data_IF_795266969815
#
_entry.id   IF_795266969815
#
_cell.length_a   1.000
_cell.length_b   1.000
_cell.length_c   1.000
_cell.angle_alpha   90.00
_cell.angle_beta   90.00
_cell.angle_gamma   90.00
#
_symmetry.space_group_name_H-M   'P 1'
#
loop_
_entity.id
_entity.type
_entity.pdbx_description
1 polymer ?
#
# COMPACT_ATOMS: atom_id res chain seq x y z
N UNK A 1 19.83 -24.95 -23.04
CA UNK A 1 21.63 -24.70 -22.31
C UNK A 1 21.20 -24.34 -21.26
N UNK A 2 21.50 -25.50 -20.47
CA UNK A 2 21.50 -25.46 -18.89
C UNK A 2 22.98 -25.37 -18.69
N UNK A 3 23.42 -24.17 -18.00
CA UNK A 3 24.60 -23.95 -17.15
C UNK A 3 24.74 -22.60 -16.89
N UNK A 4 24.65 -22.21 -15.40
CA UNK A 4 25.45 -21.44 -14.36
C UNK A 4 24.66 -21.01 -13.53
N UNK A 5 24.54 -21.89 -12.83
CA UNK A 5 24.27 -21.94 -11.27
C UNK A 5 25.07 -22.72 -9.92
N UNK A 6 26.26 -22.29 -10.00
CA UNK A 6 27.20 -22.68 -9.16
C UNK A 6 28.46 -21.61 -8.47
N UNK A 7 28.09 -20.64 -7.88
CA UNK A 7 28.98 -20.26 -7.04
C UNK A 7 28.51 -18.94 -6.25
N UNK A 8 27.97 -19.18 -5.25
CA UNK A 8 28.21 -18.48 -3.64
C UNK A 8 27.68 -19.30 -2.80
N UNK A 9 29.15 -20.13 -1.97
CA UNK A 9 29.04 -20.42 -0.96
C UNK A 9 30.02 -20.12 -0.33
N UNK A 10 30.07 -19.29 0.72
CA UNK A 10 31.19 -18.76 1.85
C UNK A 10 31.47 -17.34 2.08
N UNK A 11 30.28 -17.36 3.03
CA UNK A 11 30.43 -16.34 4.05
C UNK A 11 29.92 -16.40 4.69
N UNK A 12 29.37 -17.06 5.87
CA UNK A 12 28.94 -16.61 7.20
C UNK A 12 29.06 -17.91 8.30
N UNK A 13 30.66 -16.98 8.98
CA UNK A 13 30.74 -17.16 10.18
C UNK A 13 30.79 -15.99 11.20
N UNK A 14 30.11 -16.50 12.29
CA UNK A 14 30.39 -15.06 13.36
C UNK A 14 29.64 -14.00 13.17
N UNK A 15 28.83 -13.51 13.85
CA UNK A 15 29.08 -13.04 15.30
C UNK A 15 27.67 -13.15 15.87
N UNK A 16 27.68 -14.12 17.01
CA UNK A 16 27.06 -14.36 18.14
C UNK A 16 27.44 -13.98 19.50
N UNK A 17 27.24 -12.22 19.42
CA UNK A 17 26.79 -11.97 20.40
C UNK A 17 25.80 -11.66 21.49
N UNK A 18 25.61 -11.94 22.74
CA UNK A 18 24.53 -11.96 23.56
C UNK A 18 24.58 -10.37 24.01
N UNK A 19 23.10 -10.21 23.82
CA UNK A 19 22.81 -8.84 24.41
C UNK A 19 21.82 -9.42 25.74
N UNK A 20 22.19 -9.12 26.82
CA UNK A 20 21.31 -9.50 28.08
C UNK A 20 20.42 -8.57 28.12
N UNK A 21 19.31 -8.56 28.15
CA UNK A 21 18.22 -7.72 28.19
C UNK A 21 18.00 -7.75 29.58
N UNK A 22 18.16 -6.25 30.13
CA UNK A 22 17.86 -5.79 31.18
C UNK A 22 16.48 -5.67 31.80
N UNK A 23 15.62 -6.55 32.10
CA UNK A 23 14.58 -5.93 32.44
C UNK A 23 14.22 -5.24 33.35
N UNK A 24 13.90 -3.22 32.76
CA UNK A 24 14.24 -2.59 34.10
C UNK A 24 12.05 -2.25 33.52
N UNK A 25 11.56 -2.81 34.37
CA UNK A 25 9.98 -3.08 33.89
C UNK A 25 9.68 -1.55 35.72
N UNK A 26 9.59 -0.23 35.07
CA UNK A 26 9.60 0.34 36.90
C UNK A 26 7.71 0.90 36.93
N UNK A 27 7.35 0.27 37.27
CA UNK A 27 6.02 0.24 37.62
C UNK A 27 5.57 1.88 38.63
N UNK A 28 4.79 2.44 37.26
CA UNK A 28 4.27 4.07 37.83
C UNK A 28 3.03 4.07 38.15
N UNK A 29 2.75 4.79 38.92
CA UNK A 29 1.39 5.14 39.45
C UNK A 29 1.03 5.74 38.39
N UNK A 30 -0.32 5.93 38.19
CA UNK A 30 -1.60 6.75 37.62
C UNK A 30 -1.48 7.86 38.25
N UNK A 31 -0.92 9.32 37.64
CA UNK A 31 -1.03 10.86 37.92
C UNK A 31 0.33 11.35 37.73
N UNK A 32 0.25 11.63 36.24
CA UNK A 32 1.01 12.50 35.94
C UNK A 32 0.97 12.91 34.64
N UNK A 33 0.58 14.31 34.21
CA UNK A 33 0.41 14.47 32.34
C UNK A 33 1.74 15.27 32.12
N UNK A 34 1.83 14.25 30.94
CA UNK A 34 3.42 14.31 30.13
C UNK A 34 4.08 15.42 30.33
N UNK A 35 5.04 15.27 29.88
CA UNK A 35 6.72 16.35 29.65
C UNK A 35 7.10 15.57 28.26
N UNK A 36 6.76 16.10 26.93
CA UNK A 36 8.07 16.44 25.76
C UNK A 36 8.77 16.27 26.27
N UNK A 37 9.69 15.30 25.96
CA UNK A 37 11.20 15.18 26.25
C UNK A 37 11.30 14.92 24.24
N UNK A 38 12.21 16.22 23.41
CA UNK A 38 12.70 16.22 22.37
C UNK A 38 12.58 15.01 21.42
N UNK A 39 11.63 14.61 20.68
CA UNK A 39 11.69 13.79 19.06
C UNK A 39 11.34 12.44 19.46
N UNK A 40 10.38 11.88 20.63
CA UNK A 40 9.91 10.57 21.07
C UNK A 40 8.11 10.64 21.13
N UNK A 41 7.36 10.13 19.99
CA UNK A 41 5.66 10.06 21.03
C UNK A 41 5.80 8.84 21.89
N UNK A 42 5.18 8.73 22.90
CA UNK A 42 4.80 7.97 23.89
C UNK A 42 3.78 7.30 23.82
N UNK A 43 3.46 6.18 23.53
CA UNK A 43 1.77 5.47 22.88
C UNK A 43 2.02 4.46 24.54
N UNK A 44 0.82 4.67 25.00
CA UNK A 44 0.04 3.90 25.95
C UNK A 44 -0.31 2.41 25.15
N UNK A 45 -0.01 1.11 24.93
CA UNK A 45 -0.71 0.32 24.57
C UNK A 45 -1.21 -0.62 25.74
N UNK A 46 -2.39 -0.67 25.95
CA UNK A 46 -2.47 -1.42 27.14
C UNK A 46 -1.87 -0.85 28.84
N UNK A 47 -1.43 -1.63 28.69
CA UNK A 47 -0.31 -1.46 30.03
C UNK A 47 0.50 -1.03 29.78
N UNK A 48 1.38 -1.29 28.62
CA UNK A 48 2.55 -0.58 28.17
C UNK A 48 2.78 0.58 27.81
N UNK A 49 4.25 0.74 27.48
CA UNK A 49 4.58 2.41 27.10
C UNK A 49 5.22 1.83 26.02
N UNK A 50 5.13 2.70 24.64
CA UNK A 50 6.10 2.21 23.79
C UNK A 50 6.39 3.81 23.22
N UNK A 51 7.81 3.93 23.17
CA UNK A 51 8.38 5.40 23.10
C UNK A 51 8.84 5.44 20.98
N UNK A 52 7.72 5.72 20.37
CA UNK A 52 8.08 5.68 19.14
C UNK A 52 9.77 6.44 18.17
N UNK A 53 10.68 6.47 17.94
CA UNK A 53 11.59 7.14 17.10
C UNK A 53 11.23 8.01 16.38
N UNK A 54 10.27 7.97 15.42
CA UNK A 54 9.57 8.42 14.24
C UNK A 54 8.03 8.69 14.18
N UNK A 55 7.74 9.62 13.22
CA UNK A 55 6.04 9.70 13.35
C UNK A 55 6.20 9.27 11.55
N UNK A 56 5.86 8.20 11.87
CA UNK A 56 5.61 7.13 10.53
C UNK A 56 4.15 7.14 10.09
N UNK A 57 3.81 7.57 9.08
CA UNK A 57 2.19 7.77 8.63
C UNK A 57 2.15 6.06 8.14
N UNK A 58 0.53 5.86 8.41
CA UNK A 58 0.16 4.79 8.20
C UNK A 58 -1.01 4.68 7.10
N UNK A 59 -1.30 4.12 5.86
CA UNK A 59 -1.98 4.22 5.23
C UNK A 59 -2.83 2.83 5.03
N UNK A 60 -4.00 2.43 4.19
CA UNK A 60 -4.41 1.08 3.50
C UNK A 60 -4.72 0.86 2.39
N UNK A 61 -4.04 -0.23 1.90
CA UNK A 61 -4.33 -0.74 1.33
C UNK A 61 -5.69 -1.86 0.97
N UNK A 62 -6.69 -1.99 0.90
CA UNK A 62 -8.11 -3.01 1.09
C UNK A 62 -8.20 -3.53 -0.78
N UNK A 63 -7.99 -4.84 -0.70
CA UNK A 63 -8.27 -5.63 -1.74
C UNK A 63 -9.44 -6.07 -1.78
N UNK A 64 -10.70 -5.78 -1.19
CA UNK A 64 -12.03 -6.98 -0.97
C UNK A 64 -11.75 -7.78 -0.62
N UNK A 65 -11.27 -9.13 0.10
CA UNK A 65 -11.21 -10.04 0.29
C UNK A 65 -12.60 -10.53 0.47
N UNK A 66 -12.62 -11.97 -0.47
CA UNK A 66 -13.77 -12.72 0.45
C UNK A 66 -13.45 -13.88 1.01
N UNK A 67 -13.73 -13.56 2.66
CA UNK A 67 -13.73 -14.34 3.54
C UNK A 67 -14.18 -16.17 3.37
N UNK A 68 -14.07 -16.88 3.62
CA UNK A 68 -14.52 -17.76 4.21
C UNK A 68 -15.97 -17.97 4.28
N UNK A 69 -17.12 -18.66 4.33
CA UNK A 69 -18.22 -18.23 4.32
C UNK A 69 -18.93 -17.27 4.53
N UNK A 70 -18.47 -16.18 3.81
CA UNK A 70 -18.53 -15.11 3.36
C UNK A 70 -18.87 -14.77 1.44
N UNK A 71 -19.91 -13.72 0.95
CA UNK A 71 -19.60 -13.39 0.23
C UNK A 71 -19.28 -12.18 -0.79
N UNK A 72 -19.50 -11.80 -1.59
CA UNK A 72 -19.07 -10.41 -2.61
C UNK A 72 -20.05 -9.51 -2.20
N UNK A 73 -21.00 -9.51 -1.66
CA UNK A 73 -21.65 -8.22 -0.90
C UNK A 73 -21.18 -7.99 0.10
N UNK A 74 -21.26 -8.93 1.27
CA UNK A 74 -21.08 -8.51 1.95
C UNK A 74 -19.27 -8.59 2.80
N UNK A 75 -18.31 -8.47 1.85
CA UNK A 75 -16.97 -8.14 1.14
C UNK A 75 -17.07 -6.23 1.34
N UNK A 76 -17.91 -6.31 0.29
CA UNK A 76 -18.16 -4.60 -0.21
C UNK A 76 -18.47 -3.89 0.60
N UNK A 77 -19.78 -4.48 1.84
CA UNK A 77 -19.91 -3.73 3.17
C UNK A 77 -19.07 -3.89 3.97
N UNK A 78 -18.09 -4.66 3.98
CA UNK A 78 -16.86 -4.19 4.95
C UNK A 78 -15.83 -3.66 4.26
N UNK A 79 -15.55 -3.25 3.49
CA UNK A 79 -14.37 -2.23 2.76
C UNK A 79 -15.22 -0.72 3.13
N UNK A 80 -16.52 -0.46 3.27
CA UNK A 80 -17.50 0.41 3.89
C UNK A 80 -17.03 1.02 4.92
N UNK A 81 -17.35 -0.27 5.65
CA UNK A 81 -17.29 -0.34 7.11
C UNK A 81 -15.70 0.42 7.79
N UNK A 82 -14.60 -0.31 7.03
CA UNK A 82 -13.26 -0.41 7.47
C UNK A 82 -12.65 1.24 7.12
N UNK A 83 -13.09 1.44 5.82
CA UNK A 83 -13.30 3.08 5.42
C UNK A 83 -13.22 3.74 6.57
N UNK A 84 -14.89 4.08 7.01
CA UNK A 84 -15.14 4.72 7.96
C UNK A 84 -14.42 4.72 9.14
N UNK A 85 -14.23 3.26 9.48
CA UNK A 85 -13.22 3.33 10.79
C UNK A 85 -12.04 4.16 10.65
N UNK A 86 -11.05 3.55 9.58
CA UNK A 86 -9.82 4.66 8.72
C UNK A 86 -9.46 6.02 8.77
N UNK A 87 -11.04 6.61 8.43
CA UNK A 87 -10.98 7.94 8.85
C UNK A 87 -11.30 8.49 10.14
N UNK A 88 -11.97 7.70 10.86
CA UNK A 88 -12.18 8.07 12.52
C UNK A 88 -10.85 8.11 13.42
N UNK A 89 -10.03 7.04 12.73
CA UNK A 89 -8.48 6.64 13.54
C UNK A 89 -7.92 7.78 12.76
N UNK A 90 -7.63 8.36 11.56
CA UNK A 90 -6.56 9.71 11.37
C UNK A 90 -5.72 8.54 10.41
N UNK A 91 -5.95 7.25 10.06
CA UNK A 91 -5.17 6.71 8.63
C UNK A 91 -4.87 7.88 7.56
N UNK A 92 -4.04 7.77 7.00
CA UNK A 92 -3.68 9.00 5.66
C UNK A 92 -4.15 8.74 4.32
N UNK A 93 -4.38 7.38 3.80
CA UNK A 93 -5.19 7.08 2.82
C UNK A 93 -5.37 5.54 2.79
N UNK A 94 -6.76 5.62 2.06
CA UNK A 94 -7.17 4.46 1.72
C UNK A 94 -7.44 4.34 0.66
N UNK A 95 -6.70 2.73 -0.45
CA UNK A 95 -6.24 2.50 -1.39
C UNK A 95 -7.47 1.25 -1.60
N UNK A 96 -8.08 1.06 -3.01
CA UNK A 96 -8.45 -0.15 -3.30
C UNK A 96 -7.55 -0.83 -4.76
N UNK A 97 -7.44 -1.60 -4.48
CA UNK A 97 -6.92 -2.74 -5.69
C UNK A 97 -7.67 -3.25 -6.60
N UNK A 98 -7.14 -3.32 -8.02
CA UNK A 98 -8.17 -4.12 -9.58
C UNK A 98 -7.17 -5.34 -9.18
N UNK A 99 -8.58 -5.96 -8.92
CA UNK A 99 -8.14 -7.28 -9.41
C UNK A 99 -9.37 -7.93 -10.41
N UNK A 100 -9.37 -8.89 -11.11
CA UNK A 100 -10.16 -10.01 -12.39
C UNK A 100 -9.56 -11.45 -11.89
N UNK A 101 -11.30 -11.71 -12.75
CA UNK A 101 -11.02 -13.33 -12.78
C UNK A 101 -10.41 -14.36 -10.85
N UNK A 102 -11.40 -13.74 -10.47
CA UNK A 102 -10.62 -14.25 -8.78
C UNK A 102 -11.79 -14.56 -8.15
N UNK A 103 -12.15 -15.57 -7.45
CA UNK A 103 -12.95 -15.72 -6.36
C UNK A 103 -12.86 -15.39 -5.12
N UNK A 104 -11.88 -14.94 -4.73
CA UNK A 104 -11.10 -14.54 -3.20
C UNK A 104 -10.61 -13.11 -3.25
N UNK A 105 -11.01 -12.35 -4.44
CA UNK A 105 -11.31 -10.71 -4.08
C UNK A 105 -12.83 -10.10 -5.08
N UNK A 106 -13.19 -8.99 -4.55
CA UNK A 106 -14.56 -8.39 -4.69
C UNK A 106 -14.42 -7.07 -5.41
N UNK A 107 -13.07 -6.50 -5.68
CA UNK A 107 -12.38 -5.13 -6.08
C UNK A 107 -12.30 -5.32 -7.50
N UNK A 108 -13.00 -5.30 -8.71
CA UNK A 108 -12.72 -5.32 -9.91
C UNK A 108 -12.47 -3.97 -10.16
N UNK A 109 -13.11 -2.56 -9.32
CA UNK A 109 -13.24 -1.43 -10.10
C UNK A 109 -12.72 -0.37 -9.04
N UNK A 110 -11.96 -0.24 -8.74
CA UNK A 110 -11.75 0.80 -7.81
C UNK A 110 -12.18 2.26 -7.94
N UNK A 111 -12.24 2.79 -9.12
CA UNK A 111 -13.18 3.84 -9.08
C UNK A 111 -14.19 4.08 -8.88
N UNK A 112 -15.49 2.86 -8.65
CA UNK A 112 -16.50 3.02 -8.53
C UNK A 112 -16.58 2.76 -6.93
N UNK A 113 -15.83 2.24 -6.32
CA UNK A 113 -15.51 1.91 -4.66
C UNK A 113 -15.19 3.57 -4.23
N UNK A 114 -14.29 3.95 -4.77
CA UNK A 114 -13.88 5.41 -4.46
C UNK A 114 -15.01 6.13 -4.63
N UNK A 115 -15.74 6.57 -5.83
CA UNK A 115 -16.90 6.96 -5.37
C UNK A 115 -17.79 7.00 -4.62
N UNK A 116 -17.90 5.51 -4.21
CA UNK A 116 -18.67 5.08 -2.83
C UNK A 116 -18.60 5.62 -1.69
N UNK A 117 -17.00 5.47 -1.45
CA UNK A 117 -16.35 5.40 0.06
C UNK A 117 -15.83 7.49 0.30
N UNK A 118 -15.87 7.85 -0.53
CA UNK A 118 -15.67 9.47 -0.57
C UNK A 118 -16.95 9.64 0.12
N UNK A 119 -18.22 9.15 -0.42
CA UNK A 119 -19.62 9.90 0.57
C UNK A 119 -19.66 9.52 1.51
N UNK A 120 -18.77 8.68 1.90
CA UNK A 120 -18.98 7.77 3.29
C UNK A 120 -17.49 8.10 4.21
N UNK A 121 -16.57 9.23 3.82
CA UNK A 121 -15.54 9.54 4.71
C UNK A 121 -15.23 11.17 4.46
N UNK A 122 -14.56 11.91 5.46
CA UNK A 122 -14.78 13.09 5.36
C UNK A 122 -12.83 13.21 5.29
N UNK A 123 -11.68 12.87 5.71
CA UNK A 123 -10.46 13.54 5.99
C UNK A 123 -9.62 12.46 5.23
N UNK A 124 -9.83 11.33 5.17
CA UNK A 124 -9.17 10.47 4.36
C UNK A 124 -8.84 10.38 2.81
N UNK A 125 -7.49 10.04 2.78
CA UNK A 125 -7.25 10.24 1.16
C UNK A 125 -7.93 8.64 0.49
N UNK A 126 -8.43 9.36 -0.78
CA UNK A 126 -8.72 7.97 -0.97
C UNK A 126 -8.56 7.80 -2.67
N UNK A 127 -8.41 6.03 -2.93
CA UNK A 127 -7.37 6.16 -4.35
C UNK A 127 -7.49 4.78 -4.81
N UNK A 128 -6.75 4.61 -5.89
CA UNK A 128 -6.25 3.37 -6.25
C UNK A 128 -4.87 2.86 -5.97
N UNK A 129 -4.91 1.51 -5.49
CA UNK A 129 -3.53 0.63 -4.71
C UNK A 129 -3.36 -0.87 -6.18
N UNK A 130 -3.76 -0.18 -7.26
CA UNK A 130 -4.21 0.45 -8.27
C UNK A 130 -4.97 0.35 -9.58
N UNK A 131 -4.78 1.19 -10.61
CA UNK A 131 -5.49 1.24 -11.21
C UNK A 131 -4.55 0.52 -12.44
N UNK A 132 -4.74 -1.04 -13.33
CA UNK A 132 -4.13 -1.26 -13.98
C UNK A 132 -3.77 -0.70 -15.24
N UNK A 133 -3.41 -0.15 -15.75
CA UNK A 133 -3.61 0.91 -16.82
C UNK A 133 -3.67 0.58 -18.03
N UNK A 134 -3.02 -0.35 -18.56
CA UNK A 134 -2.31 -1.52 -19.59
C UNK A 134 -3.91 -2.09 -20.24
N UNK A 135 -4.45 -2.07 -19.09
CA UNK A 135 -6.22 -2.70 -19.17
C UNK A 135 -7.53 -1.89 -19.67
N UNK A 136 -7.33 0.02 -19.71
CA UNK A 136 -7.67 0.74 -19.43
C UNK A 136 -7.27 2.08 -20.75
N UNK A 137 -8.28 2.45 -21.73
CA UNK A 137 -8.17 3.55 -22.26
C UNK A 137 -7.42 5.02 -21.25
N UNK A 138 -6.23 5.91 -21.53
CA UNK A 138 -5.59 6.94 -20.36
C UNK A 138 -6.77 7.86 -20.91
N UNK A 139 -7.63 8.25 -21.20
CA UNK A 139 -8.39 8.96 -21.51
C UNK A 139 -10.09 8.65 -20.67
N UNK A 140 -10.12 7.41 -20.30
CA UNK A 140 -11.43 6.74 -19.63
C UNK A 140 -10.84 7.10 -18.13
N UNK A 141 -9.64 6.93 -18.28
CA UNK A 141 -9.42 6.97 -16.56
C UNK A 141 -8.92 8.14 -15.95
N UNK A 142 -8.55 9.10 -16.97
CA UNK A 142 -8.21 10.21 -16.87
C UNK A 142 -10.08 11.09 -16.67
N UNK A 143 -10.71 10.88 -17.52
CA UNK A 143 -11.92 11.53 -17.16
C UNK A 143 -13.25 10.76 -15.81
N UNK A 144 -12.34 9.18 -15.24
CA UNK A 144 -12.93 8.72 -14.08
C UNK A 144 -12.52 9.68 -12.89
N UNK A 145 -11.30 9.77 -13.22
CA UNK A 145 -10.26 10.26 -11.81
C UNK A 145 -10.06 11.78 -12.33
N UNK A 146 -10.79 12.89 -12.90
CA UNK A 146 -10.98 13.92 -13.14
C UNK A 146 -12.31 14.32 -12.39
N UNK A 147 -13.51 13.25 -12.49
CA UNK A 147 -14.87 12.88 -11.87
C UNK A 147 -14.89 12.61 -10.11
N UNK A 148 -13.98 12.29 -9.66
CA UNK A 148 -13.90 11.63 -8.30
C UNK A 148 -13.02 13.01 -7.80
N UNK A 149 -12.01 13.50 -8.51
CA UNK A 149 -11.41 15.04 -7.71
C UNK A 149 -12.48 15.98 -7.72
N UNK A 150 -13.20 16.02 -9.11
CA UNK A 150 -14.30 17.42 -8.79
C UNK A 150 -15.33 16.93 -7.73
N UNK A 151 -15.86 15.46 -7.26
CA UNK A 151 -16.78 15.09 -6.35
C UNK A 151 -16.39 15.44 -4.55
N UNK A 152 -14.59 15.00 -4.81
CA UNK A 152 -14.12 14.71 -3.70
C UNK A 152 -12.64 15.78 -3.85
N UNK A 153 -12.18 16.97 -3.89
CA UNK A 153 -11.52 17.68 -4.18
C UNK A 153 -10.36 17.67 -3.22
N UNK A 154 -9.18 17.51 -3.80
CA UNK A 154 -7.96 17.43 -3.21
C UNK A 154 -7.63 15.92 -1.99
N UNK A 155 -8.58 14.97 -2.28
CA UNK A 155 -8.37 13.65 -1.75
C UNK A 155 -8.25 12.79 -2.32
N UNK A 156 -7.95 12.91 -3.82
CA UNK A 156 -7.86 11.61 -4.67
C UNK A 156 -6.36 11.51 -4.89
N UNK A 157 -6.22 9.92 -4.77
CA UNK A 157 -5.07 9.54 -5.42
C UNK A 157 -5.35 8.57 -6.17
N UNK A 158 -4.17 8.52 -7.67
CA UNK A 158 -4.54 7.85 -9.05
C UNK A 158 -3.47 6.92 -9.08
N UNK A 159 -3.38 5.76 -7.98
CA UNK A 159 -1.91 5.07 -8.32
C UNK A 159 -2.04 3.69 -9.16
N UNK A 160 -0.89 3.85 -10.49
CA UNK A 160 -1.11 2.94 -11.40
C UNK A 160 -0.50 2.25 -11.23
N UNK A 161 -0.49 0.51 -11.78
CA UNK A 161 -0.31 -0.80 -11.79
C UNK A 161 -0.12 -0.69 -13.24
N UNK A 162 1.27 -1.80 -13.46
CA UNK A 162 1.54 -2.36 -15.13
C UNK A 162 1.44 -3.68 -15.01
N UNK A 163 1.03 -4.39 -13.92
CA UNK A 163 0.77 -5.61 -13.70
C UNK A 163 -0.75 -6.00 -14.58
N UNK A 164 -1.22 -6.71 -15.13
CA UNK A 164 -2.42 -7.34 -15.50
C UNK A 164 -3.36 -7.15 -14.75
N UNK A 165 -2.92 -7.45 -13.12
CA UNK A 165 -4.26 -7.81 -12.55
C UNK A 165 -4.82 -9.05 -12.59
N UNK A 166 -4.85 -9.62 -13.12
CA UNK A 166 -5.85 -11.10 -13.40
C UNK A 166 -4.50 -11.86 -14.68
N UNK A 167 -5.23 -12.71 -15.72
CA UNK A 167 -4.42 -13.57 -16.28
C UNK A 167 -4.42 -12.46 -17.50
N UNK A 168 -3.77 -13.34 -18.39
CA UNK A 168 -3.71 -12.47 -19.78
C UNK A 168 -5.19 -12.11 -20.65
N UNK A 169 -5.85 -13.67 -21.15
CA UNK A 169 -6.61 -13.61 -21.34
C UNK A 169 -8.15 -12.41 -20.62
N UNK A 170 -8.12 -12.28 -19.39
CA UNK A 170 -8.97 -11.43 -19.08
C UNK A 170 -8.38 -9.70 -19.41
N UNK A 171 -7.12 -9.71 -19.46
CA UNK A 171 -6.73 -8.39 -20.03
C UNK A 171 -6.73 -8.10 -21.71
N UNK A 172 -6.46 -9.18 -22.69
CA UNK A 172 -7.02 -9.01 -23.64
C UNK A 172 -8.70 -8.63 -23.77
N UNK A 173 -9.20 -9.23 -22.84
CA UNK A 173 -11.13 -8.90 -23.09
C UNK A 173 -11.23 -7.21 -22.63
N UNK A 174 -10.41 -6.86 -21.51
CA UNK A 174 -10.50 -5.90 -20.76
C UNK A 174 -10.06 -4.78 -22.10
N UNK A 175 -9.01 -4.88 -22.35
CA UNK A 175 -8.57 -4.00 -23.62
C UNK A 175 -8.21 -4.77 -24.62
N UNK A 176 -9.12 -4.76 -25.80
CA UNK A 176 -8.31 -5.71 -26.74
C UNK A 176 -7.49 -5.24 -27.61
N UNK A 177 -7.02 -4.08 -27.60
CA UNK A 177 -5.73 -3.29 -27.98
C UNK A 177 -4.54 -3.35 -27.59
N UNK A 178 -4.49 -3.76 -26.14
CA UNK A 178 -3.53 -3.96 -25.43
C UNK A 178 -2.36 -5.29 -25.87
N UNK A 179 -1.21 -4.43 -26.20
CA UNK A 179 0.43 -5.02 -26.58
C UNK A 179 0.81 -5.84 -25.99
N UNK A 180 0.63 -5.23 -24.32
CA UNK A 180 1.58 -5.72 -23.41
C UNK A 180 2.95 -5.15 -23.94
N UNK A 181 3.36 -4.39 -24.93
CA UNK A 181 4.64 -3.80 -24.78
C UNK A 181 4.77 -2.66 -23.97
N UNK A 182 5.95 -2.49 -23.53
CA UNK A 182 6.40 -1.82 -22.30
C UNK A 182 6.50 0.01 -22.79
N UNK A 183 6.90 -0.03 -24.01
CA UNK A 183 6.84 1.41 -24.70
C UNK A 183 4.91 2.37 -25.08
N UNK A 184 4.29 0.84 -25.10
CA UNK A 184 2.80 1.36 -24.99
C UNK A 184 2.53 1.68 -23.67
N UNK A 185 3.03 0.99 -22.74
CA UNK A 185 2.33 1.53 -21.28
C UNK A 185 3.18 2.94 -20.96
N UNK A 186 4.17 3.29 -21.53
CA UNK A 186 5.25 4.46 -21.43
C UNK A 186 4.64 5.81 -21.97
N UNK A 187 3.80 5.68 -23.10
CA UNK A 187 2.61 6.36 -23.90
C UNK A 187 1.50 6.69 -23.09
N UNK A 188 0.72 5.77 -22.71
CA UNK A 188 -0.54 5.47 -21.53
C UNK A 188 -0.37 6.69 -20.90
N UNK A 189 0.76 6.43 -19.92
CA UNK A 189 1.16 7.27 -18.75
C UNK A 189 1.31 8.90 -19.51
N UNK A 190 2.11 9.06 -20.46
CA UNK A 190 2.38 10.19 -21.14
C UNK A 190 0.81 11.03 -21.31
N UNK A 191 -0.01 10.80 -22.50
CA UNK A 191 -1.15 10.59 -22.40
C UNK A 191 -2.16 11.00 -21.06
N UNK A 192 -2.17 10.07 -20.72
CA UNK A 192 -2.62 10.07 -18.62
C UNK A 192 -2.60 11.54 -18.37
N UNK A 193 -1.21 12.06 -18.12
CA UNK A 193 -0.78 12.57 -17.35
C UNK A 193 -1.32 14.42 -18.28
N UNK A 194 -0.99 14.35 -19.14
CA UNK A 194 -1.28 15.34 -20.49
C UNK A 194 -3.05 15.61 -20.17
N UNK A 195 -3.32 14.54 -20.65
CA UNK A 195 -5.22 14.45 -19.64
C UNK A 195 -5.74 15.00 -18.69
N UNK A 196 -4.92 14.85 -17.79
CA UNK A 196 -5.34 15.24 -16.48
C UNK A 196 -4.52 16.58 -16.30
N UNK A 197 -3.53 17.11 -16.67
CA UNK A 197 -2.91 18.45 -16.65
C UNK A 197 -3.33 19.26 -17.78
N UNK A 198 -4.17 18.88 -18.62
CA UNK A 198 -4.56 19.75 -19.66
C UNK A 198 -3.59 20.46 -20.80
N UNK A 199 -2.44 19.80 -20.35
CA UNK A 199 -1.13 20.35 -21.27
C UNK A 199 -0.93 19.80 -22.39
N UNK A 200 -0.79 20.52 -23.50
CA UNK A 200 -0.64 20.03 -24.76
C UNK A 200 1.24 19.81 -24.89
N UNK A 201 1.59 18.28 -24.56
CA UNK A 201 2.78 17.67 -24.92
C UNK A 201 2.78 17.28 -26.20
N UNK A 202 4.07 17.31 -27.30
CA UNK A 202 4.03 16.60 -28.14
C UNK A 202 3.84 14.78 -28.09
N UNK A 203 3.76 14.74 -29.31
CA UNK A 203 2.99 13.40 -29.07
C UNK A 203 2.19 12.64 -28.35
N UNK A 204 1.61 13.19 -27.61
CA UNK A 204 0.11 12.51 -26.46
C UNK A 204 -1.10 12.67 -27.78
N UNK A 205 -2.14 12.25 -27.24
CA UNK A 205 -3.24 12.22 -27.91
C UNK A 205 -4.03 13.52 -27.38
N UNK A 206 -3.76 14.24 -26.18
CA UNK A 206 -4.22 15.44 -25.82
C UNK A 206 -4.35 16.71 -26.91
N UNK A 207 -5.48 17.15 -27.26
CA UNK A 207 -5.41 18.41 -28.04
C UNK A 207 -5.92 17.82 -29.52
N UNK A 208 -6.10 16.72 -29.34
CA UNK A 208 -7.09 16.11 -30.22
C UNK A 208 -8.60 15.96 -29.94
N UNK A 209 -8.46 15.47 -28.23
CA UNK A 209 -9.58 14.88 -27.67
C UNK A 209 -9.07 15.32 -26.19
N UNK A 210 -10.32 15.52 -25.49
CA UNK A 210 -9.87 16.42 -24.01
C UNK A 210 -11.04 15.32 -22.54
N UNK A 211 -10.42 14.92 -22.10
CA UNK A 211 -10.78 14.93 -21.10
C UNK A 211 -12.02 15.29 -20.07
N UNK A 212 -12.93 15.09 -19.80
CA UNK A 212 -14.31 16.00 -18.82
C UNK A 212 -14.58 15.31 -17.58
N UNK A 213 -14.98 16.22 -16.78
CA UNK A 213 -14.89 17.18 -16.17
C UNK A 213 -13.39 18.32 -16.45
N UNK A 214 -13.45 19.15 -17.15
CA UNK A 214 -12.38 20.34 -16.77
C UNK A 214 -12.45 21.10 -15.54
N UNK A 215 -11.40 20.82 -14.63
CA UNK A 215 -11.48 21.05 -12.99
C UNK A 215 -10.10 21.69 -13.13
N UNK A 216 -9.87 22.78 -11.53
CA UNK A 216 -8.51 22.98 -11.76
C UNK A 216 -8.03 22.96 -10.68
N UNK A 217 -8.26 21.37 -9.94
CA UNK A 217 -7.80 20.58 -9.19
C UNK A 217 -7.06 19.55 -10.18
N UNK A 218 -6.32 17.95 -9.45
CA UNK A 218 -6.06 17.04 -10.16
C UNK A 218 -5.92 15.72 -9.26
N UNK A 219 -6.29 14.59 -9.11
CA UNK A 219 -5.69 13.24 -8.45
C UNK A 219 -3.78 13.48 -8.39
N UNK A 220 -3.30 13.21 -7.12
CA UNK A 220 -2.03 13.04 -6.84
C UNK A 220 -1.93 11.53 -7.06
N UNK A 221 -0.32 11.69 -8.54
CA UNK A 221 -0.15 10.42 -9.39
C UNK A 221 0.68 9.59 -8.50
N UNK A 222 0.69 8.61 -8.24
CA UNK A 222 1.50 7.60 -8.20
C UNK A 222 1.84 6.07 -8.69
N UNK A 223 3.15 6.03 -8.42
CA UNK A 223 3.53 4.36 -9.63
C UNK A 223 3.48 3.61 -8.78
N UNK A 224 3.39 2.49 -8.92
CA UNK A 224 2.99 0.94 -8.09
C UNK A 224 4.36 0.38 -8.48
N UNK A 225 4.98 -0.69 -8.04
CA UNK A 225 5.95 -1.64 -8.08
C UNK A 225 6.34 -2.19 -7.31
N UNK A 226 6.65 -3.48 -7.78
CA UNK A 226 6.96 -4.31 -6.75
C UNK A 226 9.12 -4.88 -7.54
N UNK A 227 9.26 -4.01 -8.20
CA UNK A 227 10.82 -3.84 -9.20
C UNK A 227 11.19 -2.74 -9.49
N UNK A 228 12.36 -2.62 -9.87
CA UNK A 228 12.95 -1.34 -10.19
C UNK A 228 12.70 -0.66 -10.77
N UNK A 229 12.35 -1.39 -12.21
CA UNK A 229 11.76 -0.31 -13.83
C UNK A 229 10.95 0.42 -13.14
N UNK A 230 9.79 0.04 -12.60
CA UNK A 230 8.72 1.21 -12.62
C UNK A 230 9.22 2.61 -11.57
N UNK A 231 10.49 2.38 -10.68
CA UNK A 231 10.59 2.98 -10.06
C UNK A 231 11.42 4.12 -11.24
N UNK A 232 12.10 4.35 -12.35
CA UNK A 232 12.62 5.02 -12.99
C UNK A 232 11.50 5.82 -13.74
N UNK A 233 10.47 4.92 -14.02
CA UNK A 233 9.49 6.14 -14.59
C UNK A 233 8.89 6.80 -13.42
N UNK A 234 8.50 6.28 -12.29
CA UNK A 234 8.15 7.37 -11.49
C UNK A 234 8.73 8.91 -11.28
N UNK A 235 10.23 8.70 -11.34
CA UNK A 235 11.21 9.15 -11.05
C UNK A 235 11.35 10.37 -12.45
N UNK A 236 11.25 9.62 -13.71
CA UNK A 236 11.12 10.53 -14.87
C UNK A 236 9.83 11.39 -14.73
N UNK A 237 8.56 11.18 -14.62
CA UNK A 237 7.41 11.71 -14.43
C UNK A 237 7.03 12.63 -13.43
N UNK A 238 8.10 12.38 -12.54
CA UNK A 238 7.79 13.29 -11.51
C UNK A 238 6.59 13.00 -10.50
N UNK A 239 6.44 11.62 -10.17
CA UNK A 239 5.01 10.96 -9.62
C UNK A 239 5.40 10.26 -8.37
N UNK A 240 4.42 10.16 -7.34
CA UNK A 240 5.30 9.43 -6.12
C UNK A 240 5.63 7.90 -6.21
N UNK A 241 5.92 7.57 -5.18
CA UNK A 241 5.83 5.64 -6.20
C UNK A 241 5.80 5.12 -4.55
N UNK A 242 4.87 4.10 -5.11
CA UNK A 242 4.59 3.18 -3.91
C UNK A 242 5.11 1.74 -4.26
N UNK A 243 6.50 1.16 -3.16
CA UNK A 243 6.97 -0.02 -3.47
C UNK A 243 6.18 -1.20 -2.66
N UNK A 244 5.72 -2.49 -3.28
CA UNK A 244 4.62 -3.49 -2.66
C UNK A 244 5.84 -4.23 -2.35
N UNK A 245 6.26 -4.17 -1.07
CA UNK A 245 6.80 -5.37 0.11
C UNK A 245 6.35 -6.39 -0.48
N UNK A 246 5.22 -6.03 -0.31
CA UNK A 246 3.91 -7.57 -0.32
C UNK A 246 4.34 -8.06 -0.96
N UNK A 247 4.41 -7.81 -2.16
CA UNK A 247 4.67 -8.47 -3.63
C UNK A 247 6.38 -9.05 -3.70
N UNK A 248 7.19 -8.51 -3.44
CA UNK A 248 8.81 -8.58 -3.77
C UNK A 248 9.17 -8.00 -2.61
N UNK A 249 9.79 -8.86 -1.78
CA UNK A 249 10.85 -8.61 -0.41
C UNK A 249 11.84 -8.31 -0.59
N UNK A 250 12.55 -8.32 -1.63
CA UNK A 250 13.68 -7.74 -2.35
C UNK A 250 14.16 -6.89 -3.35
N UNK A 251 15.33 -5.94 -3.20
CA UNK A 251 15.44 -4.53 -3.70
C UNK A 251 14.56 -3.40 -3.24
N UNK A 252 13.34 -3.20 -2.39
CA UNK A 252 12.80 -2.14 -1.93
C UNK A 252 13.39 -0.80 -2.19
N UNK A 253 14.36 -1.28 -1.23
CA UNK A 253 14.70 0.28 -0.39
C UNK A 253 16.20 0.28 -1.83
N UNK A 254 16.49 -0.22 -2.38
CA UNK A 254 17.23 -0.07 -3.87
C UNK A 254 16.85 0.95 -4.47
N UNK A 255 15.32 -0.20 -5.26
CA UNK A 255 14.50 0.82 -6.43
C UNK A 255 14.03 2.28 -5.42
N UNK A 256 13.48 2.33 -4.08
CA UNK A 256 13.35 3.62 -3.55
C UNK A 256 14.64 4.94 -3.82
N UNK A 257 15.89 4.16 -3.36
CA UNK A 257 17.02 5.43 -3.41
C UNK A 257 17.32 5.12 -5.33
N UNK A 258 16.94 4.46 -5.96
CA UNK A 258 17.22 5.01 -7.11
C UNK A 258 16.18 5.91 -7.87
N UNK A 259 14.99 5.84 -7.31
CA UNK A 259 13.66 6.73 -7.78
C UNK A 259 14.16 7.78 -7.07
N UNK A 260 14.62 8.54 -5.86
CA UNK A 260 14.91 9.35 -5.14
C UNK A 260 16.19 10.00 -6.13
N UNK A 261 17.13 9.32 -6.51
CA UNK A 261 18.53 9.96 -6.99
C UNK A 261 18.13 10.59 -8.38
N UNK A 262 17.01 10.00 -8.98
CA UNK A 262 16.61 10.22 -10.57
C UNK A 262 15.45 11.00 -10.69
N UNK A 263 14.69 11.54 -9.58
CA UNK A 263 13.44 12.66 -9.35
C UNK A 263 14.01 13.37 -9.97
N UNK A 264 13.09 13.78 -10.96
CA UNK A 264 12.47 15.22 -11.55
C UNK A 264 11.40 15.76 -11.56
N UNK A 265 11.39 17.21 -10.66
CA UNK A 265 10.04 17.80 -10.00
C UNK A 265 9.25 17.93 -11.48
N UNK A 266 8.13 17.77 -10.97
CA UNK A 266 6.89 18.04 -11.67
C UNK A 266 6.12 18.85 -10.84
N UNK A 267 5.34 19.59 -11.74
CA UNK A 267 4.24 20.59 -11.18
C UNK A 267 3.48 19.65 -9.98
N UNK A 268 3.10 18.36 -10.11
CA UNK A 268 2.69 17.77 -8.56
C UNK A 268 3.28 18.25 -7.80
N UNK A 269 5.04 17.97 -7.51
CA UNK A 269 5.35 16.66 -6.85
C UNK A 269 7.33 17.96 -6.80
N UNK A 270 7.06 18.48 -6.06
CA UNK A 270 8.54 19.04 -6.02
C UNK A 270 9.64 18.39 -5.66
N UNK A 271 9.67 17.51 -4.68
CA UNK A 271 10.55 16.64 -4.06
C UNK A 271 9.93 15.24 -3.69
N UNK A 272 10.48 13.51 -3.83
CA UNK A 272 10.70 12.83 -4.23
C UNK A 272 9.78 12.28 -3.10
N UNK A 273 8.16 11.57 -3.01
CA UNK A 273 7.58 10.90 -1.96
C UNK A 273 7.77 9.27 -2.15
N UNK A 274 7.97 8.78 -1.39
CA UNK A 274 7.60 7.19 -1.56
C UNK A 274 7.24 6.67 0.18
N UNK A 275 6.59 5.34 -0.75
CA UNK A 275 5.74 4.48 0.13
C UNK A 275 6.39 3.40 0.37
N UNK A 276 5.82 2.23 1.38
CA UNK A 276 6.27 0.93 1.00
C UNK A 276 4.78 0.20 1.92
N UNK A 277 4.27 -0.78 0.48
CA UNK A 277 3.35 -1.57 1.03
C UNK A 277 3.76 -2.71 1.47
N UNK A 278 3.04 -3.42 3.24
CA UNK A 278 3.38 -4.66 3.71
C UNK A 278 2.02 -5.60 4.04
N UNK A 279 2.37 -6.64 4.23
CA UNK A 279 0.88 -7.33 4.66
C UNK A 279 1.17 -7.01 6.42
N UNK A 280 -0.05 -6.96 7.19
CA UNK A 280 0.31 -6.62 8.47
C UNK A 280 -0.68 -7.62 9.11
N UNK A 281 -0.81 -8.01 10.13
CA UNK A 281 -1.63 -8.10 11.24
C UNK A 281 -1.01 -8.22 12.46
N UNK A 282 -1.88 -7.15 13.74
CA UNK A 282 -1.78 -7.40 15.17
C UNK A 282 -3.11 -8.08 15.73
N UNK A 283 -2.21 -8.30 16.90
CA UNK A 283 -3.49 -9.07 18.08
C UNK A 283 -2.47 -8.96 19.64
N UNK A 284 -3.50 -9.03 20.83
CA UNK A 284 -3.24 -8.70 22.00
C UNK A 284 -3.30 -10.42 22.11
N UNK A 285 -4.06 -11.19 21.63
CA UNK A 285 -4.23 -12.57 21.88
C UNK A 285 -3.06 -13.34 20.91
N UNK A 286 -2.29 -14.10 21.76
CA UNK A 286 -1.26 -14.49 20.92
C UNK A 286 -1.74 -15.91 20.04
N UNK A 287 -3.07 -16.42 20.27
CA UNK A 287 -3.85 -17.58 19.57
C UNK A 287 -4.13 -16.88 17.74
N UNK A 288 -4.71 -15.54 17.98
CA UNK A 288 -5.36 -15.43 17.02
C UNK A 288 -3.67 -14.95 15.97
N UNK A 289 -2.40 -13.99 16.40
CA UNK A 289 -1.39 -14.27 16.02
C UNK A 289 -0.79 -15.65 15.46
N UNK A 290 -0.80 -16.31 15.71
CA UNK A 290 -0.47 -17.99 15.13
C UNK A 290 -1.33 -18.45 14.10
N UNK A 291 -2.58 -17.97 14.07
CA UNK A 291 -3.78 -18.17 13.36
C UNK A 291 -3.81 -17.48 11.89
N UNK A 292 -3.77 -16.29 12.30
CA UNK A 292 -3.44 -15.58 10.95
C UNK A 292 -2.13 -15.60 10.50
N UNK A 293 -0.73 -15.95 11.23
CA UNK A 293 0.68 -16.01 10.84
C UNK A 293 0.13 -17.74 10.11
N UNK A 294 -0.43 -18.47 10.22
CA UNK A 294 -0.72 -19.97 9.30
C UNK A 294 -1.19 -19.83 8.29
N UNK A 295 -2.58 -18.62 8.20
CA UNK A 295 -3.09 -18.22 7.23
C UNK A 295 -2.29 -17.80 6.06
N UNK A 296 -1.54 -16.63 6.45
CA UNK A 296 -0.61 -16.15 5.79
C UNK A 296 0.45 -16.92 4.92
N UNK A 297 1.36 -17.52 5.79
CA UNK A 297 2.32 -18.57 5.24
C UNK A 297 1.49 -19.57 4.40
N UNK A 298 0.26 -20.28 4.58
CA UNK A 298 -0.22 -20.69 3.43
C UNK A 298 -0.95 -19.98 2.08
N UNK A 299 -1.24 -19.31 2.59
CA UNK A 299 -2.12 -18.26 1.42
C UNK A 299 -1.09 -17.89 0.27
N UNK A 300 0.05 -17.18 0.83
CA UNK A 300 1.55 -16.75 -0.28
C UNK A 300 1.93 -17.81 -0.70
N UNK A 301 2.27 -18.92 -0.06
CA UNK A 301 2.76 -20.30 -0.75
C UNK A 301 1.64 -20.82 -1.83
N UNK A 302 0.22 -20.65 -1.54
CA UNK A 302 -0.59 -21.10 -2.76
C UNK A 302 -0.49 -20.45 -3.69
N UNK A 303 -0.46 -19.26 -3.64
CA UNK A 303 -0.61 -17.74 -4.61
C UNK A 303 0.44 -18.69 -5.75
N UNK A 304 1.66 -18.97 -5.03
CA UNK A 304 2.92 -18.68 -5.99
C UNK A 304 2.92 -20.01 -6.51
N UNK A 305 1.98 -21.38 -5.83
CA UNK A 305 1.63 -21.96 -6.61
C UNK A 305 0.74 -22.15 -7.75
N UNK A 306 -0.38 -20.58 -7.84
CA UNK A 306 -1.22 -20.80 -9.05
C UNK A 306 -2.49 -21.47 -8.34
N UNK A 307 -2.65 -21.63 -7.01
CA UNK A 307 -3.91 -21.61 -6.39
C UNK A 307 -4.56 -20.80 -6.11
N UNK A 308 -5.68 -20.22 -7.23
CA UNK A 308 -6.10 -18.52 -7.10
C UNK A 308 -7.35 -19.28 -6.83
N UNK A 309 -7.96 -20.30 -7.26
CA UNK A 309 -9.33 -20.67 -6.62
C UNK A 309 -9.78 -21.60 -4.90
N UNK A 310 -9.15 -21.27 -4.22
CA UNK A 310 -8.96 -21.37 -2.91
C UNK A 310 -9.20 -20.31 -2.02
N UNK A 311 -9.73 -20.21 -1.11
CA UNK A 311 -10.30 -19.02 -0.22
C UNK A 311 -9.21 -19.31 0.68
N UNK A 312 -8.34 -19.19 1.25
CA UNK A 312 -7.41 -19.99 2.53
C UNK A 312 -8.21 -19.03 3.92
N UNK A 313 -8.12 -20.28 5.10
CA UNK A 313 -8.49 -20.11 6.13
C UNK A 313 -7.83 -20.80 7.19
N UNK A 314 -7.59 -20.69 8.47
CA UNK A 314 -7.21 -21.54 9.55
C UNK A 314 -7.28 -22.80 9.54
N UNK A 315 -8.60 -23.43 9.38
CA UNK A 315 -9.19 -24.62 9.55
C UNK A 315 -7.95 -25.83 8.11
N UNK A 316 -8.02 -24.49 7.16
CA UNK A 316 -6.93 -25.67 5.88
C UNK A 316 -5.51 -25.53 6.59
N UNK A 317 -5.22 -23.94 6.89
CA UNK A 317 -3.48 -23.78 6.95
C UNK A 317 -3.25 -24.53 8.11
N UNK A 318 -3.44 -24.87 9.69
CA UNK A 318 -3.31 -25.52 10.39
C UNK A 318 -2.55 -26.73 9.78
N UNK A 319 -2.98 -27.85 9.12
CA UNK A 319 -3.37 -29.06 8.74
C UNK A 319 -2.43 -29.44 7.88
N UNK A 320 -1.96 -28.23 7.13
CA UNK A 320 -1.35 -28.41 5.85
C UNK A 320 0.12 -28.80 6.48
N UNK A 321 0.80 -30.15 6.03
CA UNK A 321 1.85 -30.34 5.99
C UNK A 321 2.75 -29.74 4.83
N UNK A 322 4.04 -29.05 5.30
CA UNK A 322 4.90 -28.44 4.22
C UNK A 322 6.17 -29.42 4.40
N UNK A 323 6.31 -29.58 2.73
CA UNK A 323 8.00 -30.18 3.08
C UNK A 323 9.14 -29.42 3.48
N UNK A 324 9.93 -30.01 3.40
CA UNK A 324 11.29 -28.61 3.42
C UNK A 324 11.53 -27.24 2.77
N UNK A 325 11.16 -27.90 1.45
CA UNK A 325 11.41 -27.10 0.26
C UNK A 325 10.24 -25.78 0.14
N UNK A 326 9.33 -26.30 0.41
CA UNK A 326 7.87 -25.41 0.76
C UNK A 326 8.32 -24.43 2.14
N UNK A 327 8.82 -25.38 3.23
CA UNK A 327 9.04 -24.05 3.92
C UNK A 327 10.06 -23.41 4.43
N UNK A 328 10.93 -23.50 3.06
CA UNK A 328 11.96 -22.42 3.32
C UNK A 328 11.34 -21.59 2.51
N UNK A 329 10.45 -21.66 1.71
CA UNK A 329 9.79 -20.59 1.01
C UNK A 329 8.80 -19.70 1.54
N UNK A 330 8.28 -20.57 2.58
CA UNK A 330 7.20 -20.02 3.58
C UNK A 330 7.94 -18.55 4.55
N UNK A 331 9.64 -19.59 5.08
CA UNK A 331 9.97 -18.27 5.40
C UNK A 331 10.99 -17.09 5.10
N UNK A 332 10.92 -17.44 3.55
CA UNK A 332 11.46 -16.42 3.26
C UNK A 332 10.21 -15.30 2.76
N UNK A 333 9.00 -16.12 2.55
CA UNK A 333 7.71 -14.97 2.57
C UNK A 333 7.45 -14.17 3.73
N UNK A 334 8.24 -14.41 4.83
CA UNK A 334 7.23 -14.18 6.09
C UNK A 334 7.97 -13.08 5.95
N UNK A 335 9.29 -12.61 5.22
CA UNK A 335 9.40 -10.95 4.95
C UNK A 335 8.58 -10.12 4.28
N UNK A 336 7.24 -10.29 3.96
CA UNK A 336 6.13 -9.87 3.12
C UNK A 336 5.63 -9.41 4.17
N UNK A 337 5.51 -9.94 5.51
CA UNK A 337 4.57 -9.74 6.93
C UNK A 337 5.34 -8.92 7.58
N UNK A 338 4.11 -8.43 8.37
CA UNK A 338 4.12 -8.12 10.06
C UNK A 338 3.19 -8.61 10.92
N UNK A 339 3.28 -9.71 10.96
CA UNK A 339 2.24 -10.24 11.85
C UNK A 339 2.82 -10.47 13.16
N UNK A 340 2.36 -10.12 14.82
CA UNK A 340 2.51 -10.48 16.23
C UNK A 340 1.74 -9.48 17.34
N UNK A 341 2.53 -9.11 18.23
CA UNK A 341 1.80 -8.55 18.86
C UNK A 341 1.93 -6.86 18.28
N UNK A 342 1.00 -6.06 18.65
CA UNK A 342 1.43 -4.57 18.33
C UNK A 342 2.77 -3.86 18.56
N UNK A 343 3.63 -4.12 19.49
CA UNK A 343 4.58 -3.93 19.98
C UNK A 343 5.84 -4.39 19.07
N UNK A 344 5.60 -5.87 18.18
CA UNK A 344 6.57 -6.16 17.58
C UNK A 344 6.23 -5.50 16.41
N UNK A 345 4.53 -5.62 15.67
CA UNK A 345 4.69 -5.30 14.37
C UNK A 345 4.97 -3.93 14.38
N UNK A 346 4.93 -2.93 14.97
CA UNK A 346 5.40 -1.96 15.28
C UNK A 346 6.94 -1.49 14.88
N UNK A 347 7.78 -2.24 16.02
CA UNK A 347 9.19 -2.43 15.38
C UNK A 347 9.60 -2.73 14.07
N UNK A 348 8.92 -3.94 13.49
CA UNK A 348 8.62 -4.19 12.37
C UNK A 348 8.62 -3.09 11.27
N UNK A 349 7.51 -2.27 11.46
CA UNK A 349 7.46 -1.09 10.68
C UNK A 349 8.43 -0.18 10.90
N UNK A 350 9.14 0.29 11.94
CA UNK A 350 9.68 1.40 12.20
C UNK A 350 11.38 1.20 11.63
N UNK A 351 11.57 -0.63 11.43
CA UNK A 351 13.16 -1.38 10.99
C UNK A 351 12.57 -1.04 9.10
N UNK A 352 11.25 -1.52 8.75
CA UNK A 352 11.31 -1.07 7.43
C UNK A 352 11.26 0.06 6.80
N UNK A 353 10.62 0.91 7.73
CA UNK A 353 10.92 2.51 6.88
C UNK A 353 12.07 3.15 7.13
N UNK A 354 12.80 2.65 8.32
CA UNK A 354 14.26 3.55 8.43
C UNK A 354 14.93 2.26 6.93
N UNK A 355 14.73 0.71 6.84
CA UNK A 355 15.67 0.57 5.76
C UNK A 355 15.43 1.15 4.63
N UNK A 356 14.13 1.62 4.27
CA UNK A 356 13.57 2.00 2.76
C UNK A 356 13.36 3.64 3.14
N UNK A 357 13.92 3.84 3.77
CA UNK A 357 13.59 5.79 3.84
C UNK A 357 12.75 6.48 4.07
N UNK A 358 11.55 5.17 4.17
CA UNK A 358 10.29 6.05 4.07
C UNK A 358 9.82 6.58 5.52
N UNK A 359 8.64 7.45 5.09
CA UNK A 359 7.52 7.96 5.93
C UNK A 359 6.03 7.59 6.56
N UNK A 360 5.97 6.60 5.35
CA UNK A 360 4.64 6.04 4.77
C UNK A 360 4.65 4.65 4.35
N UNK A 361 3.89 3.74 5.39
CA UNK A 361 3.78 2.35 4.77
C UNK A 361 2.20 2.45 4.44
N UNK A 362 1.90 1.51 3.86
CA UNK A 362 0.29 0.85 3.11
C UNK A 362 0.17 -0.18 3.63
N UNK A 363 -0.54 -0.31 4.45
CA UNK A 363 -1.17 -1.49 5.35
C UNK A 363 -1.92 -2.29 4.65
N UNK A 364 -2.13 -3.79 3.92
CA UNK A 364 -2.81 -4.82 3.51
C UNK A 364 -3.29 -5.82 4.39
N UNK A 365 -4.22 -6.03 5.42
CA UNK A 365 -4.46 -6.96 6.17
C UNK A 365 -5.58 -7.86 5.82
N UNK A 366 -5.07 -9.73 6.17
CA UNK A 366 -5.75 -10.45 6.10
C UNK A 366 -6.29 -11.34 7.18
N UNK A 367 -7.53 -11.50 7.43
CA UNK A 367 -7.86 -12.30 8.71
C UNK A 367 -9.64 -12.90 8.61
N UNK A 368 -9.28 -14.09 9.18
CA UNK A 368 -10.49 -15.20 8.93
C UNK A 368 -11.87 -14.19 9.69
N UNK A 369 -11.86 -13.27 10.46
CA UNK A 369 -12.93 -12.82 11.19
C UNK A 369 -12.62 -11.06 10.64
N UNK A 370 -13.90 -10.42 10.35
CA UNK A 370 -13.97 -9.23 10.23
C UNK A 370 -13.52 -8.26 11.08
N UNK A 371 -14.02 -8.54 12.44
CA UNK A 371 -13.71 -8.02 13.84
C UNK A 371 -12.47 -7.73 13.88
N UNK A 372 -11.85 -9.35 13.79
CA UNK A 372 -10.35 -9.08 14.12
C UNK A 372 -9.80 -8.45 13.13
N UNK A 373 -9.81 -8.08 11.92
CA UNK A 373 -9.17 -7.29 10.99
C UNK A 373 -9.47 -5.88 11.64
N UNK A 374 -10.68 -5.07 11.94
CA UNK A 374 -10.97 -4.14 12.27
C UNK A 374 -9.88 -3.88 13.41
N UNK A 375 -9.92 -4.62 14.36
CA UNK A 375 -9.15 -4.62 15.83
C UNK A 375 -7.83 -4.67 15.72
N UNK A 376 -7.39 -5.03 14.59
CA UNK A 376 -5.87 -5.12 13.91
C UNK A 376 -5.47 -3.53 13.81
N UNK A 377 -6.39 -3.35 13.25
CA UNK A 377 -6.43 -1.29 12.72
C UNK A 377 -6.57 -0.26 13.40
N UNK A 378 -7.43 -0.62 14.45
CA UNK A 378 -7.15 -0.17 15.74
C UNK A 378 -6.03 -0.06 16.89
N UNK A 379 -5.75 -1.27 16.83
CA UNK A 379 -4.16 -1.81 17.87
C UNK A 379 -3.32 -1.06 17.32
N UNK A 380 -3.01 -0.79 15.90
CA UNK A 380 -2.39 0.17 14.84
C UNK A 380 -2.60 1.26 15.27
N UNK A 381 -3.61 1.89 14.74
CA UNK A 381 -3.71 3.01 14.78
C UNK A 381 -3.26 3.96 16.82
N UNK A 382 -3.66 3.43 17.57
CA UNK A 382 -3.35 3.28 18.54
C UNK A 382 -1.81 3.02 19.29
N UNK A 383 -1.28 1.98 18.44
CA UNK A 383 0.33 2.56 18.79
C UNK A 383 1.41 3.66 18.00
N UNK A 384 0.85 3.84 16.70
CA UNK A 384 1.28 4.81 16.56
C UNK A 384 0.72 6.25 16.69
N UNK A 385 -0.50 6.39 17.42
CA UNK A 385 -0.99 7.90 17.63
C UNK A 385 -1.54 8.54 16.83
N UNK A 386 -2.64 7.85 16.09
CA UNK A 386 -3.43 8.38 14.90
C UNK A 386 -4.02 9.17 15.48
N UNK A 387 -4.59 9.88 14.97
CA UNK A 387 -5.63 11.30 15.52
C UNK A 387 -6.43 11.66 13.97
N UNK A 388 -7.90 11.74 14.11
CA UNK A 388 -8.61 12.19 12.93
C UNK A 388 -8.17 13.88 12.74
N UNK A 389 -8.08 14.62 11.90
CA UNK A 389 -8.05 15.68 11.70
C UNK A 389 -6.45 16.12 11.76
N UNK A 390 -5.62 15.65 11.82
CA UNK A 390 -4.27 15.55 11.38
C UNK A 390 -3.47 15.58 10.50
N UNK A 391 -4.14 15.97 9.63
CA UNK A 391 -3.34 16.15 8.19
C UNK A 391 -2.36 16.68 7.81
N UNK A 392 -0.90 16.00 8.20
CA UNK A 392 0.26 16.32 8.06
C UNK A 392 0.67 16.80 6.80
N UNK A 393 0.07 16.54 5.57
CA UNK A 393 -0.19 17.36 4.43
C UNK A 393 0.39 18.70 4.48
N UNK A 394 2.10 18.82 4.61
CA UNK A 394 2.46 20.61 3.99
C UNK A 394 2.14 21.04 2.65
N UNK A 395 0.92 21.88 2.83
CA UNK A 395 0.97 22.95 1.55
C UNK A 395 1.47 23.22 0.48
N UNK A 396 1.65 22.89 -0.64
CA UNK A 396 2.54 23.98 -1.42
C UNK A 396 2.54 24.89 -0.85
N UNK A 397 3.62 25.95 -0.16
CA UNK A 397 2.89 27.19 -0.07
C UNK A 397 3.10 27.90 -1.76
N UNK A 398 1.68 28.68 -2.00
CA UNK A 398 1.40 29.68 -2.60
C UNK A 398 1.97 30.81 -2.35
N UNK A 399 3.64 30.76 -3.20
CA UNK A 399 4.06 32.56 -3.34
C UNK A 399 3.30 33.23 -4.11
N UNK A 400 2.46 34.11 -3.79
CA UNK A 400 1.91 35.19 -4.42
C UNK A 400 2.19 35.64 -5.67
N UNK A 401 1.81 35.63 -6.48
CA UNK A 401 1.86 36.48 -7.29
C UNK A 401 1.38 37.93 -7.08
N UNK A 402 2.34 38.85 -6.47
CA UNK A 402 1.85 39.97 -6.56
C UNK A 402 1.41 40.88 -7.47
N UNK A 403 0.34 41.01 -8.17
CA UNK A 403 -0.01 42.31 -9.36
C UNK A 403 0.28 43.35 -9.16
N UNK A 404 1.78 43.62 -9.27
CA UNK A 404 1.79 45.70 -9.94
C UNK A 404 1.14 46.04 -11.03
N UNK A 405 0.34 47.08 -10.41
CA UNK A 405 -0.18 47.86 -11.73
C UNK A 405 0.39 48.25 -12.79
#
# INVERSE_FOLDING_TARGET
MISNLYQVGRIFKFILWGVKARNDAKEVRPGRRERMQRGRTICQVGRYYYSMTTTLQLSILDQTPIRRGSDAVRSLQETVELARLADRLGYTRYWLSEHHNTITLAGASPEILIARLGAETRHIRLGSGGIMLPNHSALKVAENFRLLEALYPGRIDLGLGRAPGGDRLTSQLLNPSNTFDPQEYIRQIGDLEAFLSDASTPGTMHGKVRAIPRIGTRPALWMLTSSGESAYLAAHFGMALSYAQFINPVGGAAAIRSYRERFRPSEQLSAPQASAGIFAFCSEDPQKVKEVEAVMDYRLLSFEKGRYDEIPSYEIAKDYAYSPAEWQRVLFNRQRTAIGTPIEVARRFETLAQEFGVDELVISTFADSFEDRLHSYELLASVFGLSAGVSKIVPAENRGAETRV
#
